data_IF_421297334250
#
_entry.id   IF_421297334250
#
_cell.length_a   1.000
_cell.length_b   1.000
_cell.length_c   1.000
_cell.angle_alpha   90.00
_cell.angle_beta   90.00
_cell.angle_gamma   90.00
#
_symmetry.space_group_name_H-M   'P 1'
#
loop_
_entity.id
_entity.type
_entity.pdbx_description
1 polymer ?
#
# COMPACT_ATOMS: atom_id res chain seq x y z
N UNK A 1 29.22 -25.16 4.48
CA UNK A 1 27.96 -25.19 4.16
C UNK A 1 27.27 -23.89 4.71
N UNK A 2 26.50 -24.00 3.82
CA UNK A 2 25.36 -22.62 2.92
C UNK A 2 24.64 -22.61 4.26
N UNK A 3 24.75 -21.44 5.18
CA UNK A 3 23.26 -21.12 6.46
C UNK A 3 22.79 -21.51 5.77
N UNK A 4 21.62 -21.59 6.65
CA UNK A 4 19.68 -21.63 6.31
C UNK A 4 19.40 -20.38 6.48
N UNK A 5 19.68 -19.23 6.80
CA UNK A 5 19.29 -17.83 6.61
C UNK A 5 20.07 -17.58 5.65
N UNK A 6 21.20 -17.72 5.07
CA UNK A 6 21.47 -17.52 3.86
C UNK A 6 20.58 -17.73 2.83
N UNK A 7 20.46 -19.24 2.38
CA UNK A 7 19.56 -19.67 1.47
C UNK A 7 18.40 -18.94 1.25
N UNK A 8 17.81 -18.87 2.23
CA UNK A 8 16.47 -18.11 2.58
C UNK A 8 16.65 -16.52 1.90
N UNK A 9 17.67 -15.97 2.29
CA UNK A 9 17.92 -14.63 1.35
C UNK A 9 18.47 -14.74 -0.01
N UNK A 10 18.73 -15.89 -0.34
CA UNK A 10 18.88 -15.64 -1.82
C UNK A 10 17.41 -16.31 -2.62
N UNK A 11 16.94 -17.14 -1.89
CA UNK A 11 15.62 -17.15 -2.51
C UNK A 11 14.61 -16.29 -2.63
N UNK A 12 14.08 -15.30 -1.71
CA UNK A 12 13.78 -13.75 -1.72
C UNK A 12 14.00 -13.05 -2.30
N UNK A 13 15.66 -12.75 -2.25
CA UNK A 13 15.98 -12.31 -3.14
C UNK A 13 15.67 -12.42 -5.05
N UNK A 14 15.81 -13.49 -5.41
CA UNK A 14 15.64 -14.37 -6.62
C UNK A 14 14.20 -14.31 -7.08
N UNK A 15 13.51 -14.16 -5.90
CA UNK A 15 11.90 -13.97 -6.04
C UNK A 15 11.45 -12.57 -6.21
N UNK A 16 11.72 -11.74 -5.49
CA UNK A 16 11.22 -10.62 -4.94
C UNK A 16 12.18 -9.71 -6.61
N UNK A 17 13.00 -10.55 -7.45
CA UNK A 17 13.94 -10.16 -8.53
C UNK A 17 13.35 -10.25 -9.84
N UNK A 18 11.75 -11.66 -9.57
CA UNK A 18 11.05 -12.39 -10.62
C UNK A 18 9.49 -11.45 -10.71
N UNK A 19 8.85 -11.81 -11.57
CA UNK A 19 7.58 -12.18 -11.10
C UNK A 19 7.14 -12.95 -9.89
N UNK A 20 5.61 -12.56 -9.46
CA UNK A 20 4.97 -12.96 -8.02
C UNK A 20 4.17 -13.98 -8.37
N UNK A 21 4.57 -14.84 -9.70
CA UNK A 21 3.49 -15.96 -10.05
C UNK A 21 4.36 -17.06 -9.53
N UNK A 22 3.36 -18.04 -9.19
CA UNK A 22 3.58 -19.58 -8.48
C UNK A 22 4.71 -20.57 -9.34
N UNK A 23 4.68 -20.10 -10.79
CA UNK A 23 5.26 -20.85 -11.98
C UNK A 23 6.79 -20.40 -11.98
N UNK A 24 6.73 -18.92 -12.02
CA UNK A 24 8.11 -17.76 -11.98
C UNK A 24 8.65 -18.53 -10.68
N UNK A 25 8.36 -18.43 -10.06
CA UNK A 25 9.05 -18.38 -8.11
C UNK A 25 9.59 -20.03 -8.18
N UNK A 26 8.85 -20.99 -9.00
CA UNK A 26 9.09 -22.36 -8.77
C UNK A 26 10.69 -22.46 -9.52
N UNK A 27 10.47 -21.77 -11.39
CA UNK A 27 11.59 -21.63 -12.32
C UNK A 27 12.52 -21.43 -11.20
N UNK A 28 12.37 -19.97 -10.78
CA UNK A 28 13.53 -19.27 -9.71
C UNK A 28 14.46 -20.06 -8.92
N UNK A 29 12.89 -20.72 -8.31
CA UNK A 29 13.98 -21.42 -7.26
C UNK A 29 14.72 -22.67 -7.31
N UNK A 30 13.96 -23.54 -8.82
CA UNK A 30 14.57 -24.64 -9.28
C UNK A 30 16.50 -24.37 -9.92
N UNK A 31 16.25 -23.16 -10.34
CA UNK A 31 17.54 -22.67 -10.91
C UNK A 31 18.66 -22.19 -9.79
N UNK A 32 18.67 -22.24 -8.79
CA UNK A 32 18.75 -21.44 -7.70
C UNK A 32 19.29 -22.95 -6.83
N UNK A 33 18.35 -23.87 -6.57
CA UNK A 33 18.46 -24.99 -5.63
C UNK A 33 18.82 -26.66 -6.28
N UNK A 34 18.42 -26.19 -7.75
CA UNK A 34 18.83 -27.15 -8.59
C UNK A 34 17.48 -28.20 -9.39
N UNK A 35 17.36 -28.68 -9.95
CA UNK A 35 16.10 -29.19 -10.92
C UNK A 35 15.61 -30.40 -9.75
N UNK A 36 16.61 -31.07 -9.28
CA UNK A 36 16.28 -32.70 -9.13
C UNK A 36 15.14 -32.94 -7.59
N UNK A 37 14.92 -31.47 -7.23
CA UNK A 37 14.01 -31.20 -5.97
C UNK A 37 12.58 -30.82 -6.13
N UNK A 38 11.91 -31.13 -7.58
CA UNK A 38 10.93 -30.08 -8.39
C UNK A 38 9.92 -30.18 -7.29
N UNK A 39 9.53 -31.69 -6.63
CA UNK A 39 8.47 -31.91 -5.91
C UNK A 39 8.37 -31.07 -4.64
N UNK A 40 9.46 -31.03 -4.11
CA UNK A 40 9.75 -30.35 -2.68
C UNK A 40 10.20 -28.60 -2.79
N UNK A 41 10.29 -28.17 -3.94
CA UNK A 41 10.24 -26.81 -4.26
C UNK A 41 8.90 -26.84 -4.92
N UNK A 42 8.19 -27.03 -5.51
CA UNK A 42 6.80 -27.09 -5.26
C UNK A 42 6.19 -26.49 -3.85
N UNK A 43 6.03 -27.18 -3.07
CA UNK A 43 5.79 -27.57 -2.09
C UNK A 43 5.86 -25.82 -1.43
N UNK A 44 7.44 -25.86 -1.22
CA UNK A 44 7.97 -25.10 -0.61
C UNK A 44 6.69 -23.63 -1.19
N UNK A 45 7.28 -23.47 -2.65
CA UNK A 45 6.49 -21.70 -3.46
C UNK A 45 4.80 -21.79 -3.09
N UNK A 46 4.42 -23.02 -2.65
CA UNK A 46 2.76 -22.84 -2.63
C UNK A 46 2.83 -22.62 -0.55
N UNK A 47 3.78 -23.11 -0.16
CA UNK A 47 3.20 -22.61 1.23
C UNK A 47 3.79 -21.24 1.31
N UNK A 48 4.39 -20.92 1.17
CA UNK A 48 4.95 -19.27 0.36
C UNK A 48 3.50 -18.60 0.31
N UNK A 49 3.37 -18.92 -0.82
CA UNK A 49 2.64 -18.44 -1.49
C UNK A 49 0.72 -18.44 -0.86
N UNK A 50 0.34 -19.26 0.54
CA UNK A 50 -0.19 -19.50 1.19
C UNK A 50 -0.31 -18.83 2.07
N UNK A 51 1.43 -18.59 3.18
CA UNK A 51 1.23 -17.78 3.78
C UNK A 51 1.28 -16.23 3.45
N UNK A 52 1.94 -15.77 2.69
CA UNK A 52 1.64 -14.26 1.71
C UNK A 52 0.40 -14.27 0.55
N UNK A 53 -0.60 -14.16 1.03
CA UNK A 53 -1.63 -14.52 -0.13
C UNK A 53 -1.61 -13.20 -0.80
N UNK A 54 -0.61 -12.07 -1.05
CA UNK A 54 -0.28 -11.07 -1.65
C UNK A 54 -0.60 -11.43 -3.03
N UNK A 55 -0.83 -10.18 -4.10
CA UNK A 55 -0.58 -10.34 -5.56
C UNK A 55 0.76 -9.83 -6.41
N UNK A 56 1.51 -9.24 -4.96
CA UNK A 56 3.02 -9.14 -5.55
C UNK A 56 4.20 -9.34 -4.44
N UNK A 57 5.38 -9.19 -4.71
CA UNK A 57 6.25 -9.40 -3.63
C UNK A 57 6.52 -8.92 -2.47
N UNK A 58 6.19 -9.12 -0.89
CA UNK A 58 6.41 -8.30 -0.21
C UNK A 58 7.94 -7.79 -0.11
N UNK A 59 8.48 -6.69 0.60
CA UNK A 59 9.72 -6.57 1.22
C UNK A 59 10.84 -7.61 1.41
N UNK A 60 12.08 -8.02 0.71
CA UNK A 60 13.08 -8.88 0.54
C UNK A 60 13.42 -9.41 2.30
N UNK A 61 13.50 -8.10 3.19
CA UNK A 61 13.76 -8.95 4.32
C UNK A 61 12.70 -9.34 5.27
N UNK A 62 11.56 -9.05 4.98
CA UNK A 62 10.19 -9.36 5.71
C UNK A 62 9.77 -11.21 4.37
N UNK A 63 10.12 -11.49 3.15
CA UNK A 63 10.51 -12.60 2.83
C UNK A 63 11.04 -13.45 3.36
N UNK A 64 13.00 -12.85 3.52
CA UNK A 64 13.74 -13.68 4.18
C UNK A 64 13.37 -14.36 5.45
N UNK A 65 12.78 -14.03 6.02
CA UNK A 65 12.27 -14.03 7.50
C UNK A 65 11.58 -14.94 7.54
N UNK A 66 11.02 -15.38 6.65
CA UNK A 66 9.32 -16.06 6.60
C UNK A 66 9.75 -17.32 5.96
N UNK A 67 10.52 -17.63 4.72
CA UNK A 67 10.79 -18.40 4.16
C UNK A 67 11.23 -19.41 4.49
N UNK A 68 12.24 -18.89 5.46
CA UNK A 68 13.39 -19.94 6.75
C UNK A 68 12.44 -20.80 7.82
N UNK A 69 11.59 -20.34 8.78
CA UNK A 69 10.80 -21.65 9.13
C UNK A 69 10.01 -22.12 8.61
N UNK A 70 9.83 -22.17 7.35
CA UNK A 70 8.56 -23.07 6.78
C UNK A 70 9.15 -24.70 6.80
N UNK A 71 8.20 -25.52 6.92
CA UNK A 71 8.29 -26.86 6.96
C UNK A 71 8.87 -27.72 6.15
N UNK A 72 8.40 -27.16 4.08
CA UNK A 72 8.84 -27.27 3.20
C UNK A 72 10.37 -26.58 2.65
N UNK A 73 10.67 -26.03 3.41
CA UNK A 73 11.86 -24.91 3.32
C UNK A 73 12.78 -26.17 3.52
N UNK A 74 13.46 -27.33 4.66
CA UNK A 74 14.15 -27.94 4.81
C UNK A 74 14.24 -29.50 3.69
N UNK A 75 13.11 -29.34 3.25
CA UNK A 75 13.20 -30.48 1.69
C UNK A 75 13.82 -30.20 0.64
N UNK A 76 13.06 -28.55 0.35
CA UNK A 76 13.80 -28.18 -0.88
C UNK A 76 15.27 -28.15 -0.63
N UNK A 77 16.34 -27.65 0.42
CA UNK A 77 17.28 -26.85 0.18
C UNK A 77 18.18 -27.43 0.93
N UNK A 78 17.59 -29.01 0.96
CA UNK A 78 19.09 -29.92 1.93
C UNK A 78 20.29 -30.08 0.77
N UNK A 79 19.50 -29.73 -0.56
CA UNK A 79 20.80 -30.32 -1.77
C UNK A 79 21.98 -29.26 -1.57
N UNK A 80 21.08 -28.00 -1.38
CA UNK A 80 21.58 -26.82 -1.89
C UNK A 80 22.66 -26.45 -0.38
N UNK A 81 22.51 -26.83 0.68
CA UNK A 81 23.14 -26.90 2.41
C UNK A 81 24.26 -27.81 2.02
N UNK A 82 24.69 -28.61 1.70
CA UNK A 82 25.36 -29.89 0.96
C UNK A 82 26.49 -28.97 0.11
N UNK A 83 25.43 -29.17 -0.95
CA UNK A 83 26.83 -28.36 -2.06
C UNK A 83 27.31 -27.13 -1.88
N UNK A 84 26.96 -26.24 -1.30
CA UNK A 84 27.41 -24.69 -1.21
C UNK A 84 26.44 -24.00 -2.69
N UNK A 85 26.49 -22.95 -1.61
CA UNK A 85 25.47 -22.13 -2.95
C UNK A 85 26.79 -20.34 -2.88
N UNK A 86 26.97 -20.27 -4.21
CA UNK A 86 28.09 -19.49 -4.03
C UNK A 86 27.31 -18.60 -5.04
N UNK A 87 27.93 -17.29 -4.23
CA UNK A 87 27.10 -15.50 -4.74
C UNK A 87 27.15 -14.68 -4.20
N UNK A 88 27.31 -13.23 -4.71
CA UNK A 88 26.64 -12.13 -4.24
C UNK A 88 25.59 -11.97 -3.73
N UNK A 89 24.98 -11.79 -2.61
CA UNK A 89 24.12 -11.66 -1.93
C UNK A 89 23.29 -10.42 -2.53
N UNK A 90 23.47 -9.79 -3.81
CA UNK A 90 22.39 -8.31 -4.48
C UNK A 90 21.36 -8.27 -4.10
N UNK A 91 20.70 -7.61 -3.78
CA UNK A 91 18.81 -7.15 -3.93
C UNK A 91 18.68 -7.00 -4.99
N UNK A 92 17.46 -7.37 -5.42
CA UNK A 92 17.18 -6.89 -7.10
C UNK A 92 17.15 -6.04 -7.19
N UNK A 93 17.40 -4.56 -8.48
CA UNK A 93 16.96 -3.47 -8.73
C UNK A 93 15.51 -2.94 -8.68
N UNK A 94 15.10 -2.19 -7.99
CA UNK A 94 13.75 -1.67 -7.70
C UNK A 94 13.49 -1.84 -9.20
N UNK A 95 11.88 -2.76 -9.63
CA UNK A 95 11.29 -3.06 -10.75
C UNK A 95 9.91 -1.99 -10.73
N UNK A 96 9.61 -1.52 -11.91
CA UNK A 96 7.89 -1.15 -12.30
C UNK A 96 6.85 -2.21 -12.82
N UNK A 97 6.61 -3.35 -12.32
CA UNK A 97 5.89 -4.53 -12.41
C UNK A 97 4.42 -4.40 -12.01
N UNK A 98 3.72 -3.69 -13.08
CA UNK A 98 1.72 -3.68 -12.92
C UNK A 98 1.28 -5.40 -12.95
N UNK A 99 0.44 -5.03 -12.27
CA UNK A 99 -0.56 -6.64 -12.04
C UNK A 99 -0.95 -6.53 -13.59
N UNK A 100 -1.53 -7.79 -14.71
CA UNK A 100 -2.39 -8.24 -15.70
C UNK A 100 -3.50 -6.99 -15.81
N UNK A 101 -4.07 -6.41 -15.24
CA UNK A 101 -5.15 -5.69 -15.44
C UNK A 101 -4.84 -4.11 -15.47
N UNK A 102 -4.03 -3.77 -15.21
CA UNK A 102 -3.18 -2.45 -15.00
C UNK A 102 -1.73 -2.51 -15.94
N UNK A 103 -1.98 -3.31 -16.93
CA UNK A 103 -0.11 -3.71 -17.33
C UNK A 103 -0.33 -2.24 -18.77
N UNK A 104 -1.41 -1.72 -19.21
CA UNK A 104 -1.25 -1.00 -19.77
C UNK A 104 -1.69 0.25 -19.69
N UNK A 105 -2.00 0.67 -18.12
CA UNK A 105 -2.08 2.21 -17.76
C UNK A 105 -0.58 3.02 -17.95
N UNK A 106 -1.39 4.21 -18.65
CA UNK A 106 -0.62 5.21 -18.92
C UNK A 106 -0.34 6.09 -17.54
N UNK A 107 0.23 5.39 -16.53
CA UNK A 107 1.26 5.73 -15.27
C UNK A 107 2.82 5.78 -15.66
N UNK A 108 3.25 7.02 -14.84
CA UNK A 108 4.64 7.21 -14.80
C UNK A 108 5.57 6.20 -14.28
N UNK A 109 6.60 5.46 -14.79
CA UNK A 109 7.48 4.75 -14.22
C UNK A 109 8.61 4.83 -13.41
N UNK A 110 7.70 5.16 -12.08
CA UNK A 110 9.01 5.25 -10.88
C UNK A 110 9.00 4.32 -10.19
N UNK A 111 10.26 4.15 -10.40
CA UNK A 111 11.33 2.92 -9.72
C UNK A 111 11.63 2.92 -8.97
N UNK A 112 12.44 4.59 -8.44
CA UNK A 112 12.78 5.24 -7.27
C UNK A 112 12.56 6.00 -6.56
N UNK A 113 12.97 6.35 -5.16
CA UNK A 113 12.30 7.86 -4.35
C UNK A 113 12.52 8.83 -5.38
N UNK A 114 13.90 8.73 -6.19
CA UNK A 114 14.65 9.90 -6.84
C UNK A 114 13.55 10.22 -8.16
N UNK A 115 13.58 9.33 -8.55
CA UNK A 115 12.31 9.22 -9.66
C UNK A 115 11.03 9.92 -9.27
N UNK A 116 10.73 9.84 -8.07
CA UNK A 116 9.64 9.99 -7.23
C UNK A 116 9.50 11.50 -7.20
N UNK A 117 10.97 11.93 -6.61
CA UNK A 117 10.96 13.37 -6.04
C UNK A 117 10.90 13.99 -7.49
N UNK A 118 11.82 13.86 -8.31
CA UNK A 118 11.98 14.56 -9.67
C UNK A 118 10.54 14.82 -10.18
N UNK A 119 9.87 13.77 -10.41
CA UNK A 119 8.52 13.36 -11.14
C UNK A 119 7.69 14.30 -10.07
N UNK A 120 7.75 14.85 -9.13
CA UNK A 120 6.84 15.46 -8.11
C UNK A 120 7.51 17.06 -8.41
N UNK A 121 8.24 17.50 -8.69
CA UNK A 121 9.18 18.53 -8.41
C UNK A 121 9.92 18.85 -7.26
N UNK A 122 10.50 17.57 -5.89
CA UNK A 122 10.53 17.84 -5.03
C UNK A 122 11.95 17.59 -4.72
N UNK A 123 12.63 18.05 -4.43
CA UNK A 123 13.83 17.68 -3.02
C UNK A 123 13.41 16.38 -2.27
N UNK A 124 14.56 15.29 -2.80
CA UNK A 124 14.51 14.03 -1.49
C UNK A 124 13.77 14.75 -0.24
N UNK A 125 15.04 15.55 0.33
CA UNK A 125 14.15 15.70 1.90
C UNK A 125 12.82 16.54 1.87
N UNK A 126 12.74 17.37 1.11
CA UNK A 126 10.94 17.52 0.64
C UNK A 126 10.49 16.21 0.70
N UNK A 127 10.40 15.29 -0.19
CA UNK A 127 9.94 14.09 -0.72
C UNK A 127 9.32 13.44 0.55
N UNK A 128 10.32 13.31 1.49
CA UNK A 128 10.07 12.62 2.65
C UNK A 128 9.35 13.34 3.88
N UNK A 129 9.71 14.86 3.54
CA UNK A 129 8.74 15.62 4.30
C UNK A 129 7.31 15.62 4.12
N UNK A 130 7.13 15.34 2.95
CA UNK A 130 5.47 15.36 2.41
C UNK A 130 5.03 14.09 2.49
N UNK A 131 5.49 13.14 2.37
CA UNK A 131 5.49 11.84 2.66
C UNK A 131 5.04 11.47 4.43
N UNK A 132 5.67 11.89 5.12
CA UNK A 132 5.66 11.88 6.60
C UNK A 132 5.77 10.42 6.69
N UNK A 133 6.20 9.54 6.51
CA UNK A 133 6.43 7.86 6.64
C UNK A 133 6.72 7.41 8.08
N UNK A 134 7.00 8.37 8.40
CA UNK A 134 7.74 8.00 10.55
C UNK A 134 6.15 8.73 11.24
N UNK A 135 5.28 9.50 10.47
CA UNK A 135 3.80 9.69 11.34
C UNK A 135 4.08 11.10 12.12
N UNK A 136 5.63 11.99 11.70
CA UNK A 136 5.75 13.11 12.87
C UNK A 136 4.64 13.92 13.04
N UNK A 137 3.71 14.45 11.93
CA UNK A 137 3.00 15.52 11.92
C UNK A 137 2.03 14.39 13.00
N UNK A 138 1.69 13.56 13.41
CA UNK A 138 0.52 13.32 14.30
C UNK A 138 1.10 13.38 15.67
N UNK A 139 2.52 13.63 15.55
CA UNK A 139 2.83 14.30 16.72
C UNK A 139 3.51 15.36 17.38
N UNK A 140 3.69 15.93 16.47
CA UNK A 140 4.12 17.08 16.49
C UNK A 140 2.70 18.66 16.83
N UNK A 141 3.00 19.36 18.27
CA UNK A 141 1.62 20.34 18.29
C UNK A 141 2.12 21.49 17.30
N UNK A 142 3.41 21.48 16.97
CA UNK A 142 3.72 22.97 16.05
C UNK A 142 2.63 22.61 14.50
N UNK A 143 1.92 23.56 14.67
CA UNK A 143 0.25 23.81 13.85
C UNK A 143 1.63 24.47 12.36
N UNK A 144 2.29 25.05 12.13
CA UNK A 144 2.86 24.92 10.94
C UNK A 144 3.82 23.83 10.26
N UNK A 145 4.12 22.94 11.22
CA UNK A 145 4.92 21.33 10.48
C UNK A 145 4.09 20.91 10.66
N UNK A 146 2.35 20.87 10.45
CA UNK A 146 1.88 19.74 9.94
C UNK A 146 1.53 20.36 8.66
N UNK A 147 0.81 19.19 7.68
CA UNK A 147 0.62 18.95 6.73
C UNK A 147 -0.89 19.30 5.49
N UNK A 148 -1.80 19.62 7.00
CA UNK A 148 -3.21 19.62 7.12
C UNK A 148 -3.72 20.76 7.81
N UNK A 149 -5.06 20.63 7.77
CA UNK A 149 -5.21 21.72 8.61
C UNK A 149 -6.75 21.09 8.78
N UNK A 150 -7.48 21.20 10.26
CA UNK A 150 -8.32 20.38 10.72
C UNK A 150 -9.70 21.56 11.16
N UNK A 151 -10.87 20.52 10.91
CA UNK A 151 -12.17 21.61 11.23
C UNK A 151 -12.86 20.76 11.66
N UNK A 152 -13.79 20.55 12.63
CA UNK A 152 -14.95 19.79 13.19
C UNK A 152 -15.71 20.72 12.66
N UNK A 153 -16.64 19.63 12.37
CA UNK A 153 -17.87 19.92 11.46
C UNK A 153 -18.98 19.28 12.23
N UNK A 154 -20.18 19.87 12.52
CA UNK A 154 -21.55 18.97 13.22
C UNK A 154 -21.87 18.47 11.83
N UNK A 155 -22.33 17.29 12.60
CA UNK A 155 -23.80 16.42 11.41
C UNK A 155 -24.94 16.61 11.91
N UNK A 156 -25.83 16.17 11.35
CA UNK A 156 -27.44 16.99 11.16
C UNK A 156 -27.71 15.92 12.28
N UNK A 157 -27.10 14.65 12.30
CA UNK A 157 -26.76 13.41 13.72
C UNK A 157 -26.04 13.14 13.95
N UNK A 158 -25.66 12.58 14.96
CA UNK A 158 -24.42 12.14 15.47
C UNK A 158 -23.50 12.71 15.67
N UNK A 159 -21.99 12.07 16.04
CA UNK A 159 -20.65 12.69 16.08
C UNK A 159 -20.33 13.61 15.21
N UNK A 160 -19.72 14.98 15.46
CA UNK A 160 -19.14 16.05 14.20
C UNK A 160 -18.29 14.91 13.29
N UNK A 161 -17.98 14.89 12.66
CA UNK A 161 -17.47 15.10 11.42
C UNK A 161 -15.51 15.84 11.58
N UNK A 162 -14.28 15.34 11.78
CA UNK A 162 -12.95 15.79 11.33
C UNK A 162 -13.28 16.16 9.88
N UNK A 163 -12.57 17.14 9.60
CA UNK A 163 -12.46 17.46 7.85
C UNK A 163 -10.93 17.89 8.17
N UNK A 164 -9.88 17.03 7.31
CA UNK A 164 -8.52 17.40 7.25
C UNK A 164 -8.48 17.82 5.51
N UNK A 165 -7.97 19.01 5.63
CA UNK A 165 -8.01 19.49 4.49
C UNK A 165 -6.30 19.56 4.17
N UNK A 166 -5.42 18.76 3.53
CA UNK A 166 -4.21 19.36 3.18
C UNK A 166 -4.20 20.88 2.81
N UNK A 167 -2.58 21.30 3.11
CA UNK A 167 -1.93 22.78 2.74
C UNK A 167 -1.87 22.85 1.52
N UNK A 168 -1.66 24.14 0.83
CA UNK A 168 -2.02 24.63 -0.78
C UNK A 168 -0.77 22.93 -1.31
N UNK A 169 0.47 23.09 -0.95
CA UNK A 169 1.52 22.47 -1.66
C UNK A 169 1.07 21.43 -1.10
N UNK A 170 0.74 20.13 -0.43
CA UNK A 170 0.67 19.46 -0.37
C UNK A 170 -0.74 18.68 -1.12
N UNK A 171 -1.89 19.40 -1.48
CA UNK A 171 -2.89 19.11 -1.98
C UNK A 171 -2.25 19.44 -3.53
N UNK A 172 -1.37 20.06 -3.93
CA UNK A 172 -1.12 20.16 -5.37
C UNK A 172 -0.41 19.30 -5.83
N UNK A 173 0.45 18.57 -4.74
CA UNK A 173 1.20 17.24 -4.98
C UNK A 173 0.32 15.94 -5.37
N UNK A 174 -1.03 15.98 -4.42
CA UNK A 174 -1.86 15.23 -4.38
C UNK A 174 -2.83 15.09 -5.70
N UNK A 175 -3.04 15.89 -6.39
CA UNK A 175 -3.51 16.33 -7.62
C UNK A 175 -3.00 15.84 -8.53
N UNK A 176 -1.63 15.88 -8.43
CA UNK A 176 -0.84 15.41 -9.46
C UNK A 176 -0.95 14.00 -9.66
N UNK A 177 -0.53 13.31 -8.19
CA UNK A 177 -1.16 11.80 -8.02
C UNK A 177 -2.44 11.43 -8.91
N UNK A 178 -3.43 12.39 -7.89
CA UNK A 178 -4.83 11.93 -8.99
C UNK A 178 -4.80 11.75 -10.39
N UNK A 179 -4.77 13.00 -11.10
CA UNK A 179 -4.75 13.32 -12.29
C UNK A 179 -3.36 11.96 -12.85
N UNK A 180 -2.52 11.87 -12.66
CA UNK A 180 -1.46 11.06 -13.76
C UNK A 180 -1.64 9.50 -12.76
N UNK A 181 -1.76 9.64 -12.13
CA UNK A 181 -1.83 7.87 -11.27
C UNK A 181 -2.84 6.96 -11.21
N UNK A 182 -3.77 7.87 -10.35
CA UNK A 182 -5.48 7.25 -10.24
C UNK A 182 -6.21 7.60 -10.63
N UNK A 183 -6.64 8.78 -11.34
CA UNK A 183 -7.71 9.05 -12.44
C UNK A 183 -7.54 7.55 -14.18
N UNK A 184 -6.59 7.21 -14.01
CA UNK A 184 -6.67 6.16 -15.45
C UNK A 184 -6.85 4.87 -14.86
N UNK A 185 -7.55 4.75 -13.27
CA UNK A 185 -7.69 3.61 -13.09
C UNK A 185 -8.96 3.55 -13.40
N UNK A 186 -9.23 2.16 -14.12
CA UNK A 186 -10.72 1.74 -14.55
C UNK A 186 -11.76 1.62 -12.73
N UNK A 187 -13.06 2.71 -13.02
CA UNK A 187 -13.70 2.14 -12.16
C UNK A 187 -15.00 1.41 -12.40
N UNK A 188 -15.93 0.62 -11.65
CA UNK A 188 -16.92 -0.15 -11.79
C UNK A 188 -17.90 0.83 -12.38
N UNK A 189 -18.75 0.52 -13.69
CA UNK A 189 -19.72 1.14 -13.88
C UNK A 189 -20.83 1.30 -13.48
N UNK A 190 -21.11 0.94 -11.94
CA UNK A 190 -22.04 1.66 -10.94
C UNK A 190 -21.99 2.43 -10.34
N UNK A 191 -20.18 2.60 -10.40
CA UNK A 191 -19.49 3.74 -8.84
C UNK A 191 -20.28 5.10 -9.97
N UNK A 192 -20.87 5.91 -9.44
CA UNK A 192 -21.16 7.37 -9.51
C UNK A 192 -20.47 8.46 -8.35
N UNK A 193 -20.21 8.39 -7.48
CA UNK A 193 -19.37 9.13 -6.37
C UNK A 193 -17.74 9.38 -7.24
N UNK A 194 -17.59 10.84 -6.87
CA UNK A 194 -16.12 10.91 -7.36
C UNK A 194 -15.90 10.84 -8.63
N UNK A 195 -16.92 9.96 -9.68
CA UNK A 195 -16.15 9.76 -10.96
C UNK A 195 -16.62 10.80 -11.95
N UNK A 196 -15.54 11.26 -12.84
CA UNK A 196 -15.52 12.50 -13.76
C UNK A 196 -16.48 12.09 -14.76
N UNK A 197 -17.39 12.77 -15.05
CA UNK A 197 -18.70 13.14 -15.88
C UNK A 197 -19.46 12.01 -15.68
N UNK A 198 -19.81 11.62 -14.30
CA UNK A 198 -21.08 10.94 -13.47
C UNK A 198 -21.40 11.88 -12.38
N UNK A 199 -22.71 11.55 -12.12
CA UNK A 199 -23.32 12.66 -11.39
C UNK A 199 -23.98 12.01 -9.79
N UNK A 200 -24.47 12.17 -9.05
CA UNK A 200 -25.47 12.11 -8.31
C UNK A 200 -26.39 11.56 -8.47
N UNK A 201 -27.30 12.58 -9.31
CA UNK A 201 -28.51 12.32 -9.93
C UNK A 201 -28.53 11.10 -11.18
N UNK A 202 -27.34 10.91 -11.70
CA UNK A 202 -27.67 9.94 -12.63
C UNK A 202 -27.13 8.45 -11.74
N UNK A 203 -26.56 8.48 -10.97
CA UNK A 203 -26.80 7.14 -10.15
C UNK A 203 -28.02 7.08 -9.25
N UNK A 204 -28.92 7.98 -8.90
CA UNK A 204 -30.09 8.10 -8.27
C UNK A 204 -31.34 7.37 -9.24
N UNK A 205 -30.95 7.71 -10.54
CA UNK A 205 -31.79 7.41 -11.74
C UNK A 205 -31.43 5.89 -11.29
N UNK A 206 -31.02 5.37 -11.60
CA UNK A 206 -31.02 3.75 -11.99
C UNK A 206 -31.32 3.19 -10.78
N UNK A 207 -31.92 3.34 -9.88
CA UNK A 207 -33.46 3.08 -8.70
C UNK A 207 -34.38 3.47 -9.14
N UNK A 208 -34.61 4.73 -10.06
CA UNK A 208 -35.77 5.03 -9.85
C UNK A 208 -36.88 3.88 -10.73
N UNK A 209 -37.79 4.24 -10.08
CA UNK A 209 -39.00 3.08 -10.40
C UNK A 209 -39.31 1.65 -10.12
N UNK A 210 -37.70 1.30 -9.01
CA UNK A 210 -37.64 0.09 -8.20
C UNK A 210 -38.75 -0.12 -6.95
N UNK A 211 -39.53 -1.17 -6.94
CA UNK A 211 -40.44 -1.68 -6.02
C UNK A 211 -39.93 -1.21 -4.31
N UNK A 212 -38.56 -1.80 -4.46
CA UNK A 212 -37.55 -1.88 -3.51
C UNK A 212 -36.43 -1.35 -3.64
N UNK A 213 -35.76 -0.36 -2.27
CA UNK A 213 -34.80 0.40 -2.70
C UNK A 213 -33.72 -0.06 -1.06
N UNK A 214 -32.34 -0.87 -1.16
CA UNK A 214 -32.30 -1.34 -0.52
C UNK A 214 -30.85 -0.02 0.20
N UNK A 215 -30.52 0.76 1.03
CA UNK A 215 -29.65 1.71 1.23
C UNK A 215 -28.40 1.15 2.40
N UNK A 216 -27.49 1.37 1.99
CA UNK A 216 -26.35 0.69 3.00
C UNK A 216 -25.45 2.18 3.16
N UNK A 217 -24.90 2.52 4.49
CA UNK A 217 -23.89 3.72 4.66
C UNK A 217 -23.05 2.64 5.92
N UNK A 218 -21.39 3.06 5.04
CA UNK A 218 -19.86 2.97 6.06
C UNK A 218 -20.06 3.74 6.78
N UNK A 219 -20.30 2.98 8.12
CA UNK A 219 -19.72 4.45 9.41
C UNK A 219 -18.25 4.90 9.51
N UNK A 220 -17.96 6.16 9.12
CA UNK A 220 -16.53 6.73 9.00
C UNK A 220 -15.58 6.17 8.06
N UNK A 221 -16.02 6.04 6.98
CA UNK A 221 -15.60 5.54 5.56
C UNK A 221 -14.16 5.93 5.51
N UNK A 222 -13.85 6.95 5.54
CA UNK A 222 -12.22 7.39 5.19
C UNK A 222 -11.45 7.18 6.19
N UNK A 223 -11.71 7.72 7.86
CA UNK A 223 -10.88 7.07 8.36
C UNK A 223 -10.47 5.63 8.92
N UNK A 224 -11.72 4.71 8.15
CA UNK A 224 -11.87 3.24 8.53
C UNK A 224 -11.05 3.02 6.54
N UNK A 225 -10.64 2.97 6.73
CA UNK A 225 -9.86 2.86 5.07
C UNK A 225 -7.87 2.20 5.85
N UNK A 226 -7.52 1.27 5.95
CA UNK A 226 -6.47 1.14 6.28
C UNK A 226 -5.11 1.32 5.61
N UNK A 227 -4.10 2.08 5.69
CA UNK A 227 -2.85 1.95 5.39
C UNK A 227 -2.41 0.96 4.27
N UNK A 228 -2.97 0.15 4.63
CA UNK A 228 -1.84 -1.35 3.82
C UNK A 228 -2.72 -1.59 2.66
N UNK A 229 -4.46 -0.82 2.79
CA UNK A 229 -5.01 -1.14 1.27
C UNK A 229 -4.63 0.24 0.36
N UNK A 230 -4.25 1.47 0.62
CA UNK A 230 -3.70 2.60 -0.48
C UNK A 230 -2.32 2.07 -0.59
N UNK A 231 -1.62 1.18 0.40
CA UNK A 231 -0.26 0.98 -0.58
C UNK A 231 -0.30 -0.28 -1.27
N UNK A 232 -1.62 -1.41 -1.11
CA UNK A 232 -1.70 -2.41 -1.79
C UNK A 232 -2.01 -1.84 -3.40
N UNK A 233 -2.82 -0.69 -3.50
CA UNK A 233 -2.82 -0.10 -4.88
C UNK A 233 -1.81 0.37 -5.67
N UNK A 234 -0.89 0.93 -5.08
CA UNK A 234 0.33 1.55 -5.67
C UNK A 234 0.96 0.24 -6.01
N UNK A 235 0.76 -0.52 -5.06
CA UNK A 235 1.92 -2.17 -5.67
C UNK A 235 0.72 -3.06 -6.49
N UNK A 236 -0.30 -3.01 -6.77
CA UNK A 236 -0.91 -3.32 -8.22
C UNK A 236 -0.69 -2.45 -8.80
N UNK A 237 -0.41 -1.05 -9.01
CA UNK A 237 -0.01 -0.19 -10.14
C UNK A 237 1.53 -1.21 -10.59
N UNK A 238 1.93 -1.34 -9.72
CA UNK A 238 3.39 -1.97 -10.05
C UNK A 238 4.72 -1.18 -9.34
N UNK A 239 4.16 -0.12 -8.90
CA UNK A 239 5.35 0.86 -7.87
C UNK A 239 6.08 0.13 -7.24
N UNK A 240 7.51 0.17 -7.08
CA UNK A 240 7.99 -0.51 -6.00
C UNK A 240 7.91 -0.31 -4.64
N UNK A 241 8.27 -1.25 -3.34
CA UNK A 241 7.75 -0.59 -2.44
C UNK A 241 7.96 0.32 -1.85
N UNK A 242 9.25 0.46 -1.93
CA UNK A 242 10.09 2.32 -1.32
C UNK A 242 8.67 3.27 -2.31
N UNK A 243 8.65 3.60 -3.58
CA UNK A 243 7.87 4.18 -4.11
C UNK A 243 6.35 3.89 -3.64
N UNK A 244 5.57 2.97 -3.82
CA UNK A 244 4.65 3.02 -2.85
C UNK A 244 4.45 3.23 -1.97
N UNK A 245 5.02 3.08 -0.58
CA UNK A 245 5.24 3.48 0.68
C UNK A 245 5.31 5.09 0.93
N UNK A 246 5.99 5.93 0.03
CA UNK A 246 5.88 7.07 -0.41
C UNK A 246 4.76 7.65 -0.25
N UNK A 247 4.37 7.10 -1.83
CA UNK A 247 3.02 7.80 -2.68
C UNK A 247 1.68 7.46 -1.40
N UNK A 248 1.68 6.57 -0.82
CA UNK A 248 1.15 6.18 0.40
C UNK A 248 0.87 6.96 1.64
N UNK A 249 2.41 7.79 1.57
CA UNK A 249 2.53 8.48 2.76
C UNK A 249 1.72 10.05 2.24
N UNK A 250 2.11 10.37 1.08
CA UNK A 250 1.59 11.40 0.60
C UNK A 250 -0.25 11.62 0.57
N UNK A 251 -0.61 10.36 0.28
CA UNK A 251 -2.32 10.11 0.47
C UNK A 251 -2.74 9.74 1.83
N UNK A 252 -2.03 10.08 2.64
CA UNK A 252 -2.61 9.58 4.25
C UNK A 252 -2.36 10.54 5.21
N UNK A 253 -2.67 10.35 6.38
CA UNK A 253 -2.33 11.66 7.24
C UNK A 253 -2.47 10.24 8.94
N UNK A 254 -2.25 11.22 10.28
CA UNK A 254 -2.91 10.59 11.14
C UNK A 254 -3.15 11.72 11.78
N UNK A 255 -4.17 11.86 12.29
CA UNK A 255 -4.30 12.99 13.12
C UNK A 255 -3.84 13.24 14.53
N UNK A 256 -3.37 14.53 14.73
CA UNK A 256 -2.63 15.17 16.12
C UNK A 256 -3.52 14.80 16.99
N UNK A 257 -2.87 14.41 18.58
CA UNK A 257 -3.49 13.86 19.61
C UNK A 257 -4.04 15.47 19.93
N UNK A 258 -3.90 16.73 19.64
CA UNK A 258 -4.33 17.90 20.34
C UNK A 258 -5.60 18.41 19.62
N UNK A 259 -5.68 17.41 18.09
CA UNK A 259 -7.24 18.40 17.35
C UNK A 259 -7.84 17.12 18.10
N UNK A 260 -7.51 15.36 17.94
CA UNK A 260 -8.68 14.69 18.70
C UNK A 260 -9.21 14.69 19.96
N UNK A 261 -8.21 15.57 20.93
CA UNK A 261 -8.97 16.23 22.14
C UNK A 261 -9.68 17.22 22.57
N UNK A 262 -9.65 18.00 21.30
CA UNK A 262 -10.50 19.30 21.13
C UNK A 262 -12.12 18.77 20.30
N UNK A 263 -12.52 17.49 20.53
CA UNK A 263 -13.48 17.28 19.42
C UNK A 263 -15.19 17.85 20.19
N UNK A 264 -15.45 18.20 19.64
CA UNK A 264 -16.59 18.70 20.31
C UNK A 264 -17.99 17.37 20.83
N UNK A 265 -18.81 18.00 21.41
CA UNK A 265 -19.37 16.42 22.31
C UNK A 265 -19.37 15.89 23.52
N UNK A 266 -19.82 14.79 23.55
CA UNK A 266 -19.56 14.64 24.62
C UNK A 266 -17.76 13.37 24.68
N UNK A 267 -17.47 13.23 25.61
CA UNK A 267 -16.07 12.78 25.59
C UNK A 267 -16.61 11.62 25.31
N UNK A 268 -15.63 11.12 24.69
CA UNK A 268 -15.51 9.56 24.00
C UNK A 268 -15.23 8.37 25.45
N UNK A 269 -15.92 7.71 25.87
CA UNK A 269 -14.60 7.16 27.12
C UNK A 269 -13.67 6.62 26.76
N UNK A 270 -13.17 6.07 27.69
CA UNK A 270 -11.46 6.33 27.98
C UNK A 270 -11.39 4.61 27.70
N UNK A 271 -10.32 4.85 26.34
CA UNK A 271 -9.98 3.32 25.69
C UNK A 271 -11.12 3.37 24.51
N UNK A 272 -11.95 3.66 23.81
CA UNK A 272 -12.63 4.11 22.92
C UNK A 272 -11.49 3.87 21.60
N UNK A 273 -11.64 3.32 20.38
CA UNK A 273 -11.16 3.21 19.78
C UNK A 273 -11.46 4.61 18.82
N UNK A 274 -10.48 5.36 18.12
CA UNK A 274 -10.29 6.27 17.44
C UNK A 274 -9.70 6.44 16.26
N UNK A 275 -10.38 5.28 15.08
CA UNK A 275 -9.74 5.36 13.55
C UNK A 275 -8.60 6.14 13.56
N UNK A 276 -9.18 7.85 13.63
CA UNK A 276 -8.24 9.15 13.43
C UNK A 276 -7.28 8.90 13.81
N UNK A 277 -6.48 8.34 14.84
CA UNK A 277 -5.40 8.36 15.55
C UNK A 277 -4.22 7.27 14.68
N UNK A 278 -5.15 6.24 14.39
CA UNK A 278 -4.51 5.33 13.40
C UNK A 278 -4.02 5.87 11.51
N UNK A 279 -2.58 5.31 10.96
CA UNK A 279 -2.98 6.32 9.69
C UNK A 279 -3.77 5.98 9.03
N UNK A 280 -4.57 6.82 8.50
CA UNK A 280 -5.58 6.87 7.42
C UNK A 280 -5.68 7.59 5.86
N UNK A 281 -6.95 7.27 5.36
CA UNK A 281 -7.26 8.64 4.32
C UNK A 281 -7.90 9.12 4.92
N UNK A 282 -7.28 10.88 4.39
CA UNK A 282 -7.82 11.85 5.16
C UNK A 282 -9.11 12.53 4.86
N UNK A 283 -10.22 12.48 5.66
CA UNK A 283 -11.23 13.22 4.89
C UNK A 283 -11.32 15.21 4.33
N UNK A 284 -11.20 15.32 3.06
CA UNK A 284 -11.37 16.67 2.42
C UNK A 284 -10.02 16.58 1.97
N UNK A 285 -9.40 15.87 1.73
CA UNK A 285 -8.19 15.61 0.64
C UNK A 285 -8.76 15.28 -0.94
N UNK A 286 -8.08 16.31 -2.16
CA UNK A 286 -8.77 16.36 -3.19
C UNK A 286 -9.00 15.16 -4.35
#
# INVERSE_FOLDING_TARGET
>A
MTSRRHIARMLAMAWCAGPWARDDLRVTAEALLGAGRRRAIGRLVDDVLAVVPTPYAPPFETLARFIGPLPSFEAATAAARSAGLDGPTLAPAPAFRPLPPFADLPVPRLVSPADLAEWLGLLPPELDWFADTRRQHGVTEKRPLQHYSYAWVPKRRGAPRLIEAPKPRLKALQRQILRDILDPIPVHEAAHGFVKGRSCLGGAARHGGEAVVATLDLVDFFPSVPLERVHGIFRCLGYPGAVARLLTGLCSTTTPRGVLAAAPGPKRRRGAFVPEAAPHLPQGAP
#
